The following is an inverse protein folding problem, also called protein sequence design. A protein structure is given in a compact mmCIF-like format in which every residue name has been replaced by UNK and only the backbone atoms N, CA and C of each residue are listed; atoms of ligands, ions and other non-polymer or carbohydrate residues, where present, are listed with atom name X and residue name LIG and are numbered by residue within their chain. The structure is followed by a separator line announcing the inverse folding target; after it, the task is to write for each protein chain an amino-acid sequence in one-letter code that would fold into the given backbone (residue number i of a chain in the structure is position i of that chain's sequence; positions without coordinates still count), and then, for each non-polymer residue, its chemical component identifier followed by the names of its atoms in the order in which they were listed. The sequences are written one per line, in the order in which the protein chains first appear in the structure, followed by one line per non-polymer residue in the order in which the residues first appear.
data_IF_814464908841
#
_entry.id   IF_814464908841
#
_cell.length_a   1.000
_cell.length_b   1.000
_cell.length_c   1.000
_cell.angle_alpha   90.00
_cell.angle_beta   90.00
_cell.angle_gamma   90.00
#
_symmetry.space_group_name_H-M   'P 1'
#
loop_
_entity.id
_entity.type
_entity.pdbx_description
1 polymer ?
#
# COMPACT_ATOMS: atom_id res chain seq x y z
N UNK A 1 3.08 -33.00 -15.49
CA UNK A 1 3.24 -31.67 -15.67
C UNK A 1 3.93 -30.98 -16.23
N UNK A 2 4.23 -29.75 -17.56
CA UNK A 2 5.59 -29.21 -17.65
C UNK A 2 5.48 -28.38 -16.37
N UNK A 3 6.49 -28.62 -15.24
CA UNK A 3 7.33 -27.31 -14.82
C UNK A 3 7.61 -25.73 -14.99
N UNK A 4 7.13 -24.57 -14.39
CA UNK A 4 7.24 -23.47 -14.64
C UNK A 4 8.52 -23.26 -14.54
N UNK A 5 9.10 -22.36 -14.96
CA UNK A 5 10.56 -21.38 -14.54
C UNK A 5 9.70 -20.09 -14.47
N UNK A 6 10.65 -19.32 -13.39
CA UNK A 6 10.39 -17.96 -12.85
C UNK A 6 9.45 -18.07 -12.01
N UNK A 7 8.54 -19.19 -11.53
CA UNK A 7 6.68 -19.11 -10.90
C UNK A 7 6.50 -18.16 -10.62
N UNK A 8 7.77 -17.95 -9.22
CA UNK A 8 7.75 -16.61 -8.45
C UNK A 8 7.12 -15.50 -8.91
N UNK A 9 7.76 -15.24 -10.44
CA UNK A 9 7.42 -13.90 -10.58
C UNK A 9 5.75 -13.58 -11.59
N UNK A 10 5.02 -14.97 -11.59
CA UNK A 10 3.32 -15.03 -12.25
C UNK A 10 2.93 -14.96 -10.82
N UNK A 11 3.55 -15.26 -9.59
CA UNK A 11 2.53 -15.17 -8.41
C UNK A 11 2.30 -13.75 -8.15
N UNK A 12 4.02 -12.78 -7.97
CA UNK A 12 3.64 -11.53 -8.45
C UNK A 12 2.81 -11.00 -9.20
N UNK A 13 2.43 -11.24 -10.25
CA UNK A 13 1.21 -10.73 -11.25
C UNK A 13 0.58 -11.18 -10.59
N UNK A 14 -0.10 -12.19 -10.36
CA UNK A 14 -0.98 -12.58 -9.43
C UNK A 14 -1.60 -11.49 -8.46
N UNK A 15 -0.63 -11.37 -7.75
CA UNK A 15 -0.94 -10.07 -6.46
C UNK A 15 -1.22 -8.89 -6.62
N UNK A 16 -0.48 -8.80 -7.78
CA UNK A 16 -0.09 -7.05 -8.66
C UNK A 16 -2.11 -7.50 -9.41
N UNK A 17 -2.27 -8.14 -9.87
CA UNK A 17 -3.65 -7.88 -10.43
C UNK A 17 -4.98 -8.15 -9.28
N UNK A 18 -4.29 -8.70 -7.99
CA UNK A 18 -5.49 -8.63 -6.61
C UNK A 18 -5.80 -7.16 -6.45
N UNK A 19 -4.39 -6.37 -6.18
CA UNK A 19 -4.01 -5.29 -6.23
C UNK A 19 -4.97 -3.86 -6.91
N UNK A 20 -4.51 -4.43 -8.61
CA UNK A 20 -5.14 -3.69 -9.15
C UNK A 20 -6.97 -3.78 -9.02
N UNK A 21 -7.20 -4.58 -8.97
CA UNK A 21 -9.01 -5.15 -8.85
C UNK A 21 -9.18 -4.29 -7.86
N UNK A 22 -8.56 -4.23 -6.32
CA UNK A 22 -8.71 -4.18 -5.47
C UNK A 22 -8.86 -2.30 -5.18
N UNK A 23 -7.95 -1.28 -6.21
CA UNK A 23 -7.78 -0.11 -6.31
C UNK A 23 -9.15 0.22 -7.11
N UNK A 24 -9.29 -0.26 -8.15
CA UNK A 24 -10.17 -0.77 -9.41
C UNK A 24 -11.71 0.14 -8.35
N UNK A 25 -11.87 -1.25 -7.27
CA UNK A 25 -13.09 -1.16 -6.64
C UNK A 25 -13.33 -0.23 -5.66
N UNK A 26 -12.01 0.37 -5.22
CA UNK A 26 -11.92 1.54 -4.11
C UNK A 26 -12.35 2.85 -4.83
N UNK A 27 -11.75 2.81 -6.08
CA UNK A 27 -12.21 4.61 -6.67
C UNK A 27 -13.39 4.15 -7.54
N UNK A 28 -14.22 3.33 -7.65
CA UNK A 28 -15.28 3.52 -8.51
C UNK A 28 -16.28 4.29 -7.71
N UNK A 29 -16.38 4.71 -6.55
CA UNK A 29 -17.50 5.52 -5.74
C UNK A 29 -16.66 7.00 -6.04
N UNK A 30 -15.44 7.35 -6.40
CA UNK A 30 -15.05 8.43 -6.41
C UNK A 30 -15.22 8.94 -8.03
N UNK A 31 -15.17 8.47 -8.74
CA UNK A 31 -15.79 8.26 -10.35
C UNK A 31 -17.35 8.53 -10.42
N UNK A 32 -18.06 7.80 -9.73
CA UNK A 32 -19.64 8.11 -9.60
C UNK A 32 -19.89 8.67 -9.22
N UNK A 33 -19.39 9.96 -7.82
CA UNK A 33 -19.76 10.66 -7.18
C UNK A 33 -20.46 11.43 -7.58
N UNK A 34 -20.57 12.08 -8.61
CA UNK A 34 -21.46 13.40 -9.37
C UNK A 34 -22.44 13.12 -9.67
N UNK A 35 -22.89 12.05 -9.90
CA UNK A 35 -23.91 10.93 -10.47
C UNK A 35 -24.44 10.30 -9.49
N UNK A 36 -23.81 9.93 -8.10
CA UNK A 36 -24.65 9.56 -6.97
C UNK A 36 -24.99 10.44 -6.16
N UNK A 37 -24.30 11.84 -6.39
CA UNK A 37 -24.63 12.98 -5.97
C UNK A 37 -26.35 13.21 -6.08
N UNK A 38 -25.98 13.99 -7.30
CA UNK A 38 -27.46 13.60 -8.32
C UNK A 38 -28.57 12.51 -7.63
N UNK A 39 -28.20 11.57 -7.64
CA UNK A 39 -29.39 10.18 -7.76
C UNK A 39 -29.78 10.13 -6.43
N UNK A 40 -29.06 10.14 -5.31
CA UNK A 40 -29.36 9.39 -4.04
C UNK A 40 -29.18 10.97 -2.65
N UNK A 41 -29.03 12.47 -4.05
CA UNK A 41 -29.46 13.62 -2.78
C UNK A 41 -28.94 13.95 -1.83
N UNK A 42 -27.38 13.69 -1.72
CA UNK A 42 -26.76 14.13 -0.33
C UNK A 42 -25.70 14.90 -0.42
N UNK A 43 -25.65 15.79 0.53
CA UNK A 43 -24.62 16.92 0.77
C UNK A 43 -22.89 16.49 0.52
N UNK A 44 -22.09 17.26 0.00
CA UNK A 44 -20.74 17.35 -0.39
C UNK A 44 -20.46 16.92 1.19
N UNK A 45 -20.72 17.26 2.38
CA UNK A 45 -20.71 16.72 3.75
C UNK A 45 -21.22 15.70 4.07
N UNK A 46 -22.52 15.10 3.66
CA UNK A 46 -22.73 13.91 4.26
C UNK A 46 -21.56 12.75 2.54
N UNK A 47 -21.20 13.02 1.86
CA UNK A 47 -19.84 12.28 0.98
C UNK A 47 -18.72 12.25 1.54
N UNK A 48 -18.32 12.99 2.45
CA UNK A 48 -17.27 13.24 3.27
C UNK A 48 -17.27 12.31 4.49
N UNK A 49 -18.55 12.25 4.94
CA UNK A 49 -18.75 10.92 5.96
C UNK A 49 -19.17 9.76 5.30
N UNK A 50 -19.41 9.51 4.37
CA UNK A 50 -19.12 8.05 2.65
C UNK A 50 -17.70 7.61 3.13
N UNK A 51 -16.97 9.06 2.64
CA UNK A 51 -15.47 8.88 2.60
C UNK A 51 -14.61 8.02 3.96
N UNK A 52 -15.04 8.96 4.56
CA UNK A 52 -14.61 8.72 5.93
C UNK A 52 -15.15 7.23 6.62
N UNK A 53 -16.02 6.63 6.57
CA UNK A 53 -16.54 5.32 7.02
C UNK A 53 -15.66 4.44 6.29
N UNK A 54 -14.77 4.62 5.07
CA UNK A 54 -14.07 3.85 4.20
C UNK A 54 -12.73 3.83 4.78
N UNK A 55 -12.47 4.81 5.20
CA UNK A 55 -10.61 5.38 6.42
C UNK A 55 -10.83 4.66 7.33
N UNK A 56 -12.18 4.74 8.19
CA UNK A 56 -11.78 4.11 9.49
C UNK A 56 -11.92 2.38 9.68
N UNK A 57 -12.82 1.87 8.70
CA UNK A 57 -12.91 0.37 8.50
C UNK A 57 -11.75 -0.20 8.39
N UNK A 58 -10.93 0.51 7.17
CA UNK A 58 -9.46 0.41 6.52
C UNK A 58 -8.56 0.40 7.78
N UNK A 59 -8.07 1.38 8.41
CA UNK A 59 -7.51 1.34 9.35
C UNK A 59 -7.54 0.36 10.77
N UNK A 60 -8.95 0.12 11.09
CA UNK A 60 -9.23 -0.67 12.28
C UNK A 60 -8.75 -1.85 11.93
N UNK A 61 -9.29 -2.66 10.27
CA UNK A 61 -9.32 -3.83 10.04
C UNK A 61 -7.88 -4.31 9.73
N UNK A 62 -6.78 -3.39 9.20
CA UNK A 62 -5.33 -3.96 9.04
C UNK A 62 -4.42 -4.59 9.91
N UNK A 63 -4.95 -3.97 11.00
CA UNK A 63 -3.97 -5.01 11.79
C UNK A 63 -4.92 -6.28 12.13
N UNK A 64 -6.33 -6.42 11.91
CA UNK A 64 -7.32 -7.59 12.38
C UNK A 64 -7.09 -9.02 11.39
N UNK A 65 -7.07 -8.02 9.79
CA UNK A 65 -7.09 -8.88 8.64
C UNK A 65 -5.51 -9.64 8.71
N UNK A 66 -4.13 -8.45 9.15
CA UNK A 66 -3.16 -9.41 9.48
C UNK A 66 -3.01 -10.78 10.08
N UNK A 67 -3.74 -10.54 11.48
CA UNK A 67 -3.51 -11.46 12.40
C UNK A 67 -4.44 -12.90 11.52
N UNK A 68 -5.59 -12.77 10.70
CA UNK A 68 -6.34 -13.32 10.44
C UNK A 68 -5.86 -14.38 9.14
N UNK A 69 -4.52 -13.80 8.36
CA UNK A 69 -4.02 -14.42 7.45
C UNK A 69 -2.90 -15.07 7.58
N UNK A 70 -1.97 -14.55 8.98
CA UNK A 70 -1.32 -15.26 9.50
C UNK A 70 -1.89 -16.94 10.01
N UNK A 71 -3.05 -16.53 10.87
CA UNK A 71 -3.86 -17.81 11.46
C UNK A 71 -4.66 -18.60 10.32
N UNK A 72 -5.21 -18.57 9.13
CA UNK A 72 -5.91 -19.41 8.26
C UNK A 72 -4.92 -19.73 7.06
N UNK A 73 -3.90 -18.98 7.21
CA UNK A 73 -2.74 -19.37 6.01
C UNK A 73 -3.35 -18.54 4.54
N UNK A 74 -2.16 -18.01 4.10
CA UNK A 74 -2.59 -16.94 2.86
C UNK A 74 -3.59 -17.31 1.84
N UNK A 75 -3.29 -18.46 1.18
CA UNK A 75 -4.55 -18.99 0.76
C UNK A 75 -6.03 -18.96 1.23
N UNK A 76 -6.36 -19.54 1.84
CA UNK A 76 -7.12 -19.66 2.26
C UNK A 76 -8.29 -17.78 2.95
N UNK A 77 -7.04 -17.48 4.14
CA UNK A 77 -7.49 -16.19 4.08
C UNK A 77 -7.83 -15.02 2.95
N UNK A 78 -6.80 -14.57 2.66
CA UNK A 78 -6.35 -14.27 1.39
C UNK A 78 -8.37 -14.43 0.28
N UNK A 79 -8.57 -15.26 0.22
CA UNK A 79 -9.78 -15.72 -0.62
C UNK A 79 -11.11 -15.39 -0.52
N UNK A 80 -10.56 -15.37 1.55
CA UNK A 80 -12.06 -15.20 2.22
C UNK A 80 -12.13 -13.46 1.98
N UNK A 81 -11.37 -12.53 2.42
CA UNK A 81 -10.64 -10.90 2.15
C UNK A 81 -11.54 -10.66 0.75
N UNK A 82 -10.81 -11.79 -0.20
CA UNK A 82 -11.36 -11.43 -1.45
C UNK A 82 -12.65 -11.27 -2.01
N UNK A 83 -13.16 -12.89 -1.46
CA UNK A 83 -14.53 -12.71 -1.77
C UNK A 83 -15.14 -11.84 -0.91
N UNK A 84 -15.20 -11.46 0.27
CA UNK A 84 -15.93 -10.21 1.39
C UNK A 84 -15.75 -8.99 0.29
N UNK A 85 -14.92 -8.33 0.11
CA UNK A 85 -14.57 -7.05 -0.53
C UNK A 85 -14.83 -7.46 -2.00
N UNK A 86 -15.40 -8.28 -2.45
CA UNK A 86 -16.12 -8.13 -3.79
C UNK A 86 -17.52 -8.16 -3.28
N UNK A 87 -18.19 -9.00 -2.88
CA UNK A 87 -19.37 -8.64 -2.02
C UNK A 87 -19.91 -7.34 -1.53
N UNK A 88 -19.35 -6.59 -0.76
CA UNK A 88 -19.00 -5.24 -0.30
C UNK A 88 -18.94 -4.24 -1.61
N UNK A 89 -18.74 -4.28 -2.41
CA UNK A 89 -18.72 -3.55 -3.45
C UNK A 89 -20.13 -3.71 -4.56
N UNK A 90 -19.96 -4.64 -4.76
CA UNK A 90 -21.62 -5.41 -5.25
C UNK A 90 -22.78 -4.71 -4.27
N UNK A 91 -22.76 -4.47 -3.25
CA UNK A 91 -23.51 -4.10 -1.92
C UNK A 91 -23.98 -2.71 -2.23
N UNK A 92 -23.17 -2.11 -2.98
CA UNK A 92 -23.12 -1.03 -3.10
C UNK A 92 -24.65 -0.18 -4.38
N UNK A 93 -24.55 -1.40 -5.00
CA UNK A 93 -25.51 -1.23 -5.76
C UNK A 93 -27.23 -1.23 -5.65
N UNK A 94 -27.12 -1.01 -4.33
CA UNK A 94 -28.00 -1.78 -3.53
C UNK A 94 -28.74 -0.14 -2.43
N UNK A 95 -27.86 0.72 -2.85
CA UNK A 95 -27.86 1.99 -1.78
C UNK A 95 -28.87 3.03 -2.05
N UNK A 96 -30.03 3.20 -1.14
CA UNK A 96 -31.09 3.90 -1.26
C UNK A 96 -30.80 5.21 -0.66
N UNK A 97 -29.69 5.50 -0.50
CA UNK A 97 -28.94 6.70 0.30
C UNK A 97 -27.90 6.92 0.66
N UNK A 98 -27.43 8.08 1.41
CA UNK A 98 -25.83 8.58 1.49
C UNK A 98 -25.74 7.42 3.20
N UNK A 99 -26.75 7.31 3.60
CA UNK A 99 -26.12 6.23 4.78
C UNK A 99 -26.09 4.46 4.55
N UNK A 100 -27.07 4.22 3.81
CA UNK A 100 -26.79 2.57 3.39
C UNK A 100 -25.39 2.67 2.36
N UNK A 101 -25.14 3.95 1.64
CA UNK A 101 -23.57 4.11 1.00
C UNK A 101 -22.37 4.28 2.17
N UNK A 102 -22.65 4.83 2.84
CA UNK A 102 -21.67 4.90 4.02
C UNK A 102 -21.49 3.33 4.79
N UNK A 103 -22.47 2.86 5.46
CA UNK A 103 -22.49 1.12 5.55
C UNK A 103 -21.53 0.98 4.63
N UNK A 104 -22.23 0.52 3.67
CA UNK A 104 -21.29 -0.06 2.45
C UNK A 104 -19.94 -0.32 2.21
N UNK A 105 -19.46 1.53 2.69
CA UNK A 105 -18.22 1.83 2.14
C UNK A 105 -17.20 1.46 3.11
N UNK A 106 -18.11 1.41 4.36
CA UNK A 106 -16.92 1.15 5.79
C UNK A 106 -17.26 -0.58 5.79
N UNK A 107 -17.76 -1.09 5.10
CA UNK A 107 -17.35 -2.88 4.89
C UNK A 107 -16.81 -2.92 4.12
N UNK A 108 -16.47 -2.52 2.59
CA UNK A 108 -15.69 -2.76 1.84
C UNK A 108 -14.25 -2.10 2.51
N UNK A 109 -14.14 -0.70 3.76
CA UNK A 109 -12.78 -0.78 3.85
C UNK A 109 -12.77 -1.44 4.56
N UNK A 110 -13.30 -2.20 5.94
CA UNK A 110 -13.19 -3.22 6.38
C UNK A 110 -13.18 -4.78 5.74
N UNK A 111 -13.14 -5.02 4.67
CA UNK A 111 -12.62 -6.30 3.68
C UNK A 111 -11.56 -5.64 2.73
N UNK A 112 -11.04 -4.71 2.52
CA UNK A 112 -10.26 -4.27 1.69
C UNK A 112 -9.03 -4.19 1.78
N UNK A 113 -8.95 -4.06 3.44
CA UNK A 113 -7.59 -3.65 4.47
C UNK A 113 -6.83 -5.48 3.96
N UNK A 114 -6.75 -6.40 4.06
CA UNK A 114 -6.01 -7.24 3.81
C UNK A 114 -5.19 -7.13 2.14
N UNK A 115 -5.63 -6.72 1.73
CA UNK A 115 -4.48 -6.72 0.36
C UNK A 115 -3.03 -6.80 0.20
N UNK A 116 -3.21 -5.20 1.41
CA UNK A 116 -1.44 -5.56 1.16
C UNK A 116 -0.43 -6.18 2.15
N UNK A 117 -1.17 -6.47 3.43
CA UNK A 117 -0.79 -7.55 4.47
C UNK A 117 -0.97 -8.91 3.66
N UNK A 118 -1.35 -9.16 2.98
CA UNK A 118 -1.52 -9.86 1.77
C UNK A 118 -0.24 -10.13 0.96
N UNK A 119 -0.46 -9.39 0.12
CA UNK A 119 1.11 -9.04 -0.97
C UNK A 119 2.42 -8.82 0.00
N UNK A 120 2.56 -8.51 0.85
CA UNK A 120 3.88 -8.75 1.33
C UNK A 120 4.05 -10.14 2.07
N UNK A 121 3.03 -10.96 2.61
CA UNK A 121 3.51 -12.40 2.90
C UNK A 121 3.58 -12.87 1.83
N UNK A 122 2.84 -13.24 0.84
CA UNK A 122 3.39 -13.68 -0.27
C UNK A 122 4.59 -13.54 -0.97
N UNK A 123 4.75 -12.39 -0.84
CA UNK A 123 6.07 -11.76 -1.61
C UNK A 123 7.25 -12.43 -0.60
N UNK A 124 7.00 -12.48 0.72
CA UNK A 124 7.71 -12.97 1.64
C UNK A 124 8.19 -14.49 1.88
N UNK A 125 7.28 -15.55 1.20
CA UNK A 125 7.14 -16.67 1.12
C UNK A 125 7.61 -17.04 -0.19
N UNK A 126 7.72 -16.42 -1.36
CA UNK A 126 8.34 -16.73 -2.50
C UNK A 126 9.41 -16.24 -3.04
N UNK A 127 9.75 -14.90 -2.48
CA UNK A 127 11.25 -14.76 -3.35
C UNK A 127 12.47 -14.89 -2.11
N UNK A 128 13.48 -15.09 -2.33
CA UNK A 128 14.68 -15.15 -1.76
C UNK A 128 15.32 -13.39 -0.69
N UNK A 129 15.38 -12.87 -0.17
CA UNK A 129 15.24 -11.73 0.94
C UNK A 129 15.98 -10.59 -0.29
N UNK A 130 16.92 -11.05 -0.65
CA UNK A 130 17.78 -9.91 -2.14
C UNK A 130 16.77 -9.65 -3.11
N UNK A 131 15.38 -10.53 -2.87
CA UNK A 131 14.87 -10.28 -4.25
C UNK A 131 13.62 -9.24 -3.57
N UNK A 132 13.32 -9.49 -2.74
CA UNK A 132 11.73 -8.91 -2.24
C UNK A 132 11.28 -7.65 -2.51
N UNK A 133 12.38 -6.95 -2.64
CA UNK A 133 12.43 -5.57 -2.15
C UNK A 133 12.22 -5.06 -3.68
N UNK A 134 12.36 -5.94 -4.89
CA UNK A 134 12.33 -5.73 -6.19
C UNK A 134 11.00 -6.00 -6.47
N UNK A 135 10.14 -7.56 -5.72
CA UNK A 135 8.94 -7.60 -6.08
C UNK A 135 7.79 -6.88 -5.33
N UNK A 136 8.31 -6.15 -4.10
CA UNK A 136 7.60 -5.16 -3.57
C UNK A 136 7.30 -4.08 -4.37
N UNK A 137 8.09 -3.67 -5.27
CA UNK A 137 8.14 -2.26 -6.05
C UNK A 137 7.46 -2.81 -7.10
N UNK A 138 7.13 -3.52 -7.61
CA UNK A 138 6.03 -3.91 -9.11
C UNK A 138 4.63 -4.51 -8.21
N UNK A 139 4.73 -5.07 -7.17
CA UNK A 139 3.04 -4.78 -6.37
C UNK A 139 2.68 -3.68 -5.88
N UNK A 140 3.29 -2.89 -5.58
CA UNK A 140 3.05 -1.39 -4.87
C UNK A 140 2.51 -0.82 -6.62
N UNK A 141 3.31 -0.88 -7.77
CA UNK A 141 2.74 -0.04 -8.60
C UNK A 141 1.00 -1.24 -9.54
N UNK A 142 1.15 -2.08 -8.72
CA UNK A 142 -0.53 -2.16 -8.72
C UNK A 142 -2.05 -1.16 -8.11
N UNK A 143 -1.54 -0.77 -7.45
CA UNK A 143 -1.94 0.46 -6.74
C UNK A 143 -2.52 1.48 -7.53
N UNK A 144 -1.26 2.12 -8.59
CA UNK A 144 -1.84 3.04 -8.89
C UNK A 144 -2.24 2.47 -10.70
N UNK A 145 -1.75 1.74 -10.83
CA UNK A 145 -2.36 0.86 -12.10
C UNK A 145 -3.88 0.52 -12.00
N UNK A 146 -4.75 0.25 -10.84
CA UNK A 146 -5.52 0.03 -10.42
C UNK A 146 -6.73 1.45 -10.46
N UNK A 147 -5.81 2.44 -9.92
CA UNK A 147 -6.33 4.13 -9.48
C UNK A 147 -6.50 4.70 -11.43
N UNK A 148 -5.67 4.25 -12.22
CA UNK A 148 -5.69 4.64 -13.49
C UNK A 148 -6.86 4.06 -14.29
N UNK A 149 -7.05 2.34 -14.09
CA UNK A 149 -8.14 1.98 -14.92
C UNK A 149 -9.36 2.19 -14.45
N UNK A 150 -9.53 2.83 -12.98
CA UNK A 150 -10.94 3.04 -12.42
C UNK A 150 -12.09 3.84 -13.01
N UNK A 151 -11.78 5.09 -13.27
CA UNK A 151 -12.10 6.10 -14.63
C UNK A 151 -12.84 5.29 -15.81
N UNK A 152 -11.61 5.03 -16.60
CA UNK A 152 -12.25 4.61 -18.03
C UNK A 152 -13.34 3.02 -18.12
N UNK A 153 -13.51 2.52 -16.74
CA UNK A 153 -14.08 1.18 -16.67
C UNK A 153 -15.43 1.50 -16.37
N UNK A 154 -15.22 2.05 -15.16
CA UNK A 154 -17.09 2.39 -14.39
C UNK A 154 -17.57 3.93 -15.35
N UNK A 155 -16.81 4.56 -15.82
CA UNK A 155 -17.43 5.64 -16.94
C UNK A 155 -18.19 5.24 -17.99
N UNK A 156 -17.06 3.91 -18.62
CA UNK A 156 -17.89 3.33 -19.81
C UNK A 156 -18.81 2.18 -19.05
N UNK A 157 -18.98 1.60 -18.14
CA UNK A 157 -20.20 0.85 -18.01
C UNK A 157 -21.93 1.57 -17.38
N UNK A 158 -21.32 2.81 -16.77
CA UNK A 158 -22.11 3.67 -16.31
C UNK A 158 -22.93 4.35 -18.05
N UNK A 159 -22.03 4.82 -18.92
CA UNK A 159 -22.70 5.19 -20.31
C UNK A 159 -23.75 3.94 -20.44
N UNK A 160 -22.89 3.08 -20.52
CA UNK A 160 -23.47 1.34 -21.30
C UNK A 160 -25.34 1.14 -20.08
N UNK A 161 -25.10 1.44 -19.01
CA UNK A 161 -26.07 1.04 -18.06
C UNK A 161 -26.64 2.11 -16.83
N UNK A 162 -25.92 1.96 -16.09
CA UNK A 162 -25.86 3.12 -14.96
C UNK A 162 -25.00 2.61 -13.42
N UNK A 163 -25.35 3.80 -12.67
CA UNK A 163 -23.99 3.13 -11.65
C UNK A 163 -24.31 2.25 -10.64
N UNK A 164 -25.19 1.37 -10.55
CA UNK A 164 -25.69 -0.02 -9.88
C UNK A 164 -24.53 -1.17 -10.76
N UNK A 165 -24.79 -1.00 -12.03
CA UNK A 165 -23.86 -1.65 -12.85
C UNK A 165 -22.42 -1.46 -13.04
N UNK A 166 -22.12 -0.45 -12.40
CA UNK A 166 -20.61 -0.10 -12.29
C UNK A 166 -19.56 -0.78 -11.09
N UNK A 167 -20.65 -0.90 -9.61
CA UNK A 167 -20.34 -1.85 -8.47
C UNK A 167 -20.23 -2.99 -8.86
N UNK A 168 -21.31 -3.77 -9.75
CA UNK A 168 -21.51 -5.07 -9.93
C UNK A 168 -20.82 -5.28 -10.78
N UNK A 169 -20.15 -4.74 -11.84
CA UNK A 169 -19.02 -5.02 -12.89
C UNK A 169 -17.45 -5.13 -12.39
N UNK A 170 -17.12 -4.10 -11.28
CA UNK A 170 -15.94 -3.88 -10.59
C UNK A 170 -15.77 -4.82 -9.55
N UNK A 171 -17.10 -5.22 -8.47
CA UNK A 171 -17.13 -6.23 -7.42
C UNK A 171 -17.15 -7.73 -8.13
N UNK A 172 -17.35 -7.56 -9.81
CA UNK A 172 -17.75 -8.97 -9.77
C UNK A 172 -16.22 -9.62 -10.35
N UNK A 173 -15.22 -8.20 -10.78
CA UNK A 173 -13.83 -8.96 -11.13
C UNK A 173 -13.03 -9.39 -10.05
N UNK A 174 -13.71 -9.02 -8.66
CA UNK A 174 -12.67 -9.35 -7.00
C UNK A 174 -12.91 -10.85 -7.50
N UNK A 175 -14.49 -11.33 -7.45
CA UNK A 175 -14.81 -12.51 -7.28
C UNK A 175 -14.25 -13.99 -8.26
N UNK A 176 -14.04 -12.88 -9.74
CA UNK A 176 -13.12 -13.75 -10.22
C UNK A 176 -11.61 -14.14 -9.93
N UNK A 177 -11.39 -12.69 -9.40
CA UNK A 177 -9.99 -12.91 -8.64
C UNK A 177 -9.53 -13.85 -7.07
N UNK A 178 -10.36 -13.79 -6.74
CA UNK A 178 -10.98 -14.97 -5.79
C UNK A 178 -10.56 -16.50 -6.24
N UNK A 179 -11.51 -16.71 -6.81
CA UNK A 179 -11.29 -17.77 -7.87
C UNK A 179 -9.79 -18.17 -8.49
N UNK A 180 -8.92 -17.14 -9.11
CA UNK A 180 -8.24 -17.64 -9.75
C UNK A 180 -7.05 -17.20 -8.75
N UNK A 181 -7.31 -16.60 -7.13
CA UNK A 181 -6.29 -16.86 -6.07
C UNK A 181 -6.43 -18.26 -5.61
N UNK A 182 -7.13 -19.16 -5.32
CA UNK A 182 -7.99 -20.28 -4.67
C UNK A 182 -7.30 -21.54 -5.31
N UNK A 183 -7.24 -21.27 -6.95
CA UNK A 183 -7.08 -22.56 -8.12
C UNK A 183 -5.14 -22.53 -7.59
N UNK A 184 -4.59 -20.79 -8.31
CA UNK A 184 -2.67 -20.67 -8.90
C UNK A 184 -2.29 -20.70 -7.47
N UNK A 185 -2.83 -20.00 -6.33
CA UNK A 185 -1.84 -19.72 -4.76
C UNK A 185 -1.80 -21.15 -4.59
N UNK A 186 -0.46 -21.28 -4.46
CA UNK A 186 -0.15 -22.50 -3.36
C UNK A 186 1.26 -21.73 -2.46
N UNK A 187 1.41 -22.40 -1.17
CA UNK A 187 3.26 -22.00 -0.84
C UNK A 187 3.99 -22.89 -1.24
N UNK A 188 5.34 -22.18 -1.57
CA UNK A 188 6.52 -22.65 -2.43
C UNK A 188 6.68 -24.34 -2.19
N UNK A 189 6.42 -24.90 -0.72
CA UNK A 189 6.78 -25.53 -0.46
C UNK A 189 5.86 -27.10 -1.41
N UNK A 190 4.51 -26.48 -1.22
CA UNK A 190 3.35 -27.49 -2.10
C UNK A 190 2.90 -27.19 -3.46
N UNK A 191 4.05 -25.89 -4.29
CA UNK A 191 3.25 -26.04 -5.34
C UNK A 191 3.97 -27.27 -6.44
N UNK A 192 2.89 -27.45 -6.40
CA UNK A 192 3.48 -28.98 -7.89
C UNK A 192 3.74 -28.49 -9.23
N UNK A 193 3.74 -26.86 -9.24
CA UNK A 193 4.47 -26.41 -11.05
C UNK A 193 5.96 -26.07 -10.80
N UNK A 194 6.18 -25.48 -9.30
CA UNK A 194 7.60 -25.43 -9.24
C UNK A 194 8.37 -26.21 -9.50
N UNK A 195 9.57 -25.31 -10.27
CA UNK A 195 10.75 -26.50 -10.59
C UNK A 195 11.77 -26.78 -8.95
N UNK A 196 12.68 -27.80 -8.91
CA UNK A 196 12.94 -28.04 -8.12
C UNK A 196 14.26 -27.02 -7.83
N UNK A 197 14.82 -26.26 -9.08
CA UNK A 197 15.97 -25.39 -8.28
C UNK A 197 15.25 -23.93 -8.24
N UNK A 198 13.97 -23.40 -8.97
CA UNK A 198 13.56 -22.45 -8.13
C UNK A 198 12.82 -22.54 -6.57
N UNK A 199 12.43 -24.01 -6.53
CA UNK A 199 11.92 -24.24 -5.18
C UNK A 199 13.34 -23.72 -4.03
N UNK A 200 14.49 -24.47 -4.46
CA UNK A 200 15.77 -24.57 -3.69
C UNK A 200 16.20 -23.48 -3.78
N UNK A 201 16.26 -22.36 -4.97
CA UNK A 201 16.88 -20.73 -4.36
C UNK A 201 15.68 -20.20 -4.06
N UNK A 202 14.81 -20.44 -3.69
CA UNK A 202 13.77 -19.50 -3.13
C UNK A 202 13.85 -20.00 -1.01
N UNK A 203 14.02 -21.61 -1.14
CA UNK A 203 14.47 -21.97 0.37
C UNK A 203 15.72 -21.35 0.74
N UNK A 204 16.95 -21.46 -0.19
CA UNK A 204 17.96 -20.86 0.56
C UNK A 204 18.92 -19.80 0.15
N UNK A 205 17.73 -18.62 0.01
CA UNK A 205 17.50 -17.59 -0.51
C UNK A 205 16.85 -17.13 1.06
N UNK A 206 16.38 -17.60 1.93
CA UNK A 206 15.64 -16.95 3.25
C UNK A 206 16.42 -17.56 3.75
N UNK A 207 16.44 -16.60 4.95
CA UNK A 207 17.17 -16.20 6.30
C UNK A 207 16.77 -17.91 6.93
N UNK A 208 18.02 -18.90 7.80
CA UNK A 208 17.79 -19.83 8.26
C UNK A 208 17.03 -20.22 9.35
N UNK A 209 16.48 -19.20 10.12
CA UNK A 209 15.70 -19.19 11.23
C UNK A 209 13.95 -19.37 10.54
N UNK A 210 13.89 -18.44 9.17
CA UNK A 210 12.85 -18.64 8.26
C UNK A 210 11.87 -19.77 7.54
N UNK A 211 13.44 -20.54 6.83
CA UNK A 211 12.92 -21.84 6.49
C UNK A 211 12.36 -22.77 6.97
N UNK A 212 12.72 -23.34 8.50
CA UNK A 212 11.43 -24.01 9.36
C UNK A 212 10.00 -23.41 8.93
N UNK A 213 8.92 -23.50 8.04
CA UNK A 213 7.90 -23.39 7.67
C UNK A 213 7.19 -24.54 8.42
N UNK A 214 7.29 -24.54 9.74
CA UNK A 214 6.03 -25.53 10.39
C UNK A 214 4.51 -25.12 10.18
N UNK A 215 3.87 -25.83 9.73
CA UNK A 215 2.59 -26.32 9.32
C UNK A 215 1.55 -25.96 10.57
N UNK A 216 2.06 -25.79 11.43
CA UNK A 216 1.57 -25.28 12.97
C UNK A 216 0.56 -24.27 12.71
N UNK A 217 -0.75 -24.53 12.77
CA UNK A 217 -1.67 -23.43 12.74
C UNK A 217 -1.41 -22.44 13.95
N UNK A 218 -0.50 -22.23 14.48
CA UNK A 218 -0.64 -21.10 15.74
C UNK A 218 -0.81 -19.74 15.55
N UNK A 219 -1.43 -19.66 16.41
CA UNK A 219 -1.78 -17.88 16.43
C UNK A 219 -0.40 -16.91 16.31
N UNK A 220 -0.58 -15.77 15.50
CA UNK A 220 0.48 -15.15 15.81
C UNK A 220 1.25 -14.23 16.74
N UNK A 221 2.59 -15.08 17.63
CA UNK A 221 2.03 -13.88 18.84
C UNK A 221 2.86 -12.72 18.94
N UNK A 222 1.04 -12.09 18.99
CA UNK A 222 0.91 -10.30 18.83
C UNK A 222 1.79 -9.70 20.15
N UNK A 223 2.03 -10.08 21.07
CA UNK A 223 2.42 -9.54 22.20
C UNK A 223 4.13 -9.44 21.99
N UNK A 224 4.35 -10.63 21.34
CA UNK A 224 6.25 -10.65 21.02
C UNK A 224 6.58 -9.65 19.97
N UNK A 225 5.50 -9.72 18.74
CA UNK A 225 5.64 -8.22 17.89
C UNK A 225 5.52 -7.30 18.14
N UNK A 226 4.68 -6.70 19.08
CA UNK A 226 4.48 -5.35 19.62
C UNK A 226 5.71 -4.78 20.77
N UNK A 227 5.85 -5.81 21.19
CA UNK A 227 7.42 -5.76 22.31
C UNK A 227 8.85 -5.57 21.64
N UNK A 228 8.69 -5.73 20.52
CA UNK A 228 10.35 -5.73 19.25
C UNK A 228 10.56 -4.44 18.81
N UNK A 229 11.64 -3.83 19.61
CA UNK A 229 11.98 -2.18 18.86
C UNK A 229 11.90 -2.63 17.54
N UNK A 230 12.13 -3.70 16.49
CA UNK A 230 11.86 -3.97 15.13
C UNK A 230 10.48 -3.06 14.40
N UNK A 231 9.90 -3.53 15.31
CA UNK A 231 7.98 -3.11 15.30
C UNK A 231 8.19 -1.81 15.03
N UNK A 232 8.63 -0.92 16.28
CA UNK A 232 8.67 0.14 16.40
C UNK A 232 9.65 0.82 15.33
N UNK A 233 10.23 0.23 15.17
CA UNK A 233 11.21 0.38 13.76
C UNK A 233 10.84 0.70 12.80
N UNK A 234 9.44 0.26 12.24
CA UNK A 234 9.23 0.52 10.96
C UNK A 234 7.31 1.02 11.43
N UNK A 235 6.75 0.79 12.39
CA UNK A 235 5.41 0.92 12.63
C UNK A 235 5.74 2.79 13.11
N UNK A 236 6.76 3.18 13.53
CA UNK A 236 6.38 4.90 14.02
C UNK A 236 6.68 5.42 12.31
N UNK A 237 7.98 4.86 11.78
CA UNK A 237 8.64 5.52 10.27
C UNK A 237 7.14 5.88 9.61
N UNK A 238 6.33 4.46 9.46
CA UNK A 238 5.64 4.25 8.61
C UNK A 238 4.14 5.67 8.79
N UNK A 239 3.76 5.49 10.42
CA UNK A 239 3.34 6.88 10.60
C UNK A 239 3.70 7.81 10.21
N UNK A 240 4.65 8.55 10.46
CA UNK A 240 5.34 9.76 9.87
C UNK A 240 5.67 10.04 8.34
N UNK A 241 5.72 8.93 7.26
CA UNK A 241 5.33 8.61 5.82
C UNK A 241 4.04 8.68 6.00
N UNK A 242 3.37 8.01 5.89
CA UNK A 242 1.72 8.33 5.52
C UNK A 242 1.08 9.52 5.22
N UNK A 243 1.50 10.86 5.97
CA UNK A 243 1.51 12.21 5.46
C UNK A 243 0.94 12.33 4.31
N UNK A 244 2.70 12.63 3.84
CA UNK A 244 2.70 12.83 2.79
C UNK A 244 2.29 12.49 1.61
N UNK A 245 1.72 10.80 1.57
CA UNK A 245 1.06 10.38 0.81
C UNK A 245 -0.65 10.64 0.54
N UNK A 246 -1.10 11.11 2.04
CA UNK A 246 -2.43 11.70 2.22
C UNK A 246 -2.73 13.33 1.44
N UNK A 247 -1.37 13.54 2.04
CA UNK A 247 -1.05 15.00 1.14
C UNK A 247 -1.40 15.06 -0.21
N UNK A 248 -0.38 14.09 -0.77
CA UNK A 248 -0.47 14.01 -2.23
C UNK A 248 -2.10 13.78 -2.98
N UNK A 249 -2.88 12.77 -2.13
CA UNK A 249 -3.72 12.26 -2.35
C UNK A 249 -4.97 13.81 -2.46
N UNK A 250 -4.92 14.28 -1.53
CA UNK A 250 -6.54 15.22 -1.30
C UNK A 250 -5.77 16.79 -1.37
N UNK A 251 -4.63 17.04 -1.08
CA UNK A 251 -4.08 18.37 -0.83
C UNK A 251 -3.59 18.98 -2.06
N UNK A 252 -2.85 18.32 -2.95
CA UNK A 252 -1.73 18.85 -4.30
C UNK A 252 -3.28 19.35 -5.03
N UNK A 253 -4.49 19.10 -5.84
CA UNK A 253 -5.45 19.45 -6.74
C UNK A 253 -5.92 20.89 -5.83
N UNK A 254 -5.88 20.68 -4.51
CA UNK A 254 -6.59 22.13 -3.95
C UNK A 254 -5.84 23.01 -3.52
N UNK A 255 -4.16 22.90 -3.61
CA UNK A 255 -3.40 23.70 -3.60
C UNK A 255 -2.99 24.26 -4.87
N UNK A 256 -2.91 23.30 -5.85
CA UNK A 256 -2.99 24.22 -7.37
C UNK A 256 -3.74 25.07 -7.84
N UNK A 257 -4.92 24.93 -7.52
CA UNK A 257 -6.22 26.13 -7.74
C UNK A 257 -5.93 27.11 -6.47
N UNK A 258 -6.06 27.02 -5.46
CA UNK A 258 -6.23 27.95 -4.78
C UNK A 258 -4.72 28.69 -4.18
N UNK A 259 -3.71 28.29 -4.33
CA UNK A 259 -2.55 29.07 -4.26
C UNK A 259 -1.60 29.21 -5.55
N UNK A 260 -1.80 28.48 -6.42
CA UNK A 260 -1.02 28.39 -7.49
C UNK A 260 -1.94 29.10 -8.73
N UNK A 261 -3.15 29.10 -8.52
CA UNK A 261 -3.90 29.89 -9.07
C UNK A 261 -4.68 29.10 -10.69
N UNK A 262 -4.25 27.81 -10.80
CA UNK A 262 -4.09 26.57 -12.00
C UNK A 262 -5.50 26.40 -12.47
N UNK A 263 -5.77 26.24 -14.03
CA UNK A 263 -6.91 26.35 -14.23
C UNK A 263 -7.36 24.69 -14.60
N UNK A 264 -8.47 24.25 -14.53
CA UNK A 264 -8.31 23.04 -14.73
C UNK A 264 -8.16 22.08 -15.73
N UNK A 265 -7.86 22.65 -16.67
CA UNK A 265 -7.11 22.41 -17.65
C UNK A 265 -5.78 21.31 -17.61
N UNK A 266 -4.96 22.60 -16.60
CA UNK A 266 -3.59 22.30 -16.62
C UNK A 266 -3.54 21.46 -15.22
N UNK A 267 -5.06 21.20 -14.83
CA UNK A 267 -4.61 20.55 -13.31
C UNK A 267 -4.39 18.94 -14.30
N UNK A 268 -5.22 19.03 -15.02
CA UNK A 268 -5.87 17.80 -15.98
C UNK A 268 -4.60 17.16 -16.42
N UNK A 269 -3.47 17.99 -17.29
CA UNK A 269 -2.61 17.74 -17.53
C UNK A 269 -1.14 17.49 -16.89
N UNK A 270 -1.41 17.97 -15.58
CA UNK A 270 -0.34 17.87 -14.67
C UNK A 270 0.02 16.73 -13.31
N UNK A 271 -1.69 16.78 -12.77
CA UNK A 271 -1.61 16.63 -11.31
C UNK A 271 -1.14 15.11 -11.52
N UNK A 272 -1.49 13.97 -12.42
CA UNK A 272 -1.27 12.94 -12.20
C UNK A 272 -0.10 12.46 -12.52
N UNK A 273 1.50 13.03 -12.63
CA UNK A 273 2.86 13.05 -12.86
C UNK A 273 3.15 12.96 -11.25
N UNK A 274 2.56 13.28 -10.52
CA UNK A 274 3.19 12.65 -8.97
C UNK A 274 3.23 10.98 -8.25
N UNK A 275 2.16 11.00 -9.49
CA UNK A 275 1.89 9.56 -8.72
C UNK A 275 2.40 8.27 -10.52
N UNK A 276 2.14 9.27 -10.95
CA UNK A 276 3.63 8.05 -11.59
C UNK A 276 4.90 8.10 -11.08
N UNK A 277 5.63 9.42 -11.05
CA UNK A 277 6.94 9.58 -10.11
C UNK A 277 7.04 8.26 -8.96
N UNK A 278 5.92 8.46 -8.33
CA UNK A 278 5.60 7.64 -6.74
C UNK A 278 5.85 6.61 -7.43
N UNK A 279 4.97 5.56 -9.16
CA UNK A 279 5.55 4.35 -9.28
C UNK A 279 6.90 3.58 -9.36
N UNK A 280 7.58 5.27 -10.18
CA UNK A 280 8.85 4.53 -10.91
C UNK A 280 9.54 4.76 -9.46
N UNK A 281 8.94 5.35 -8.32
CA UNK A 281 10.21 5.52 -7.31
C UNK A 281 10.25 4.10 -6.54
N UNK A 282 8.89 3.36 -6.20
CA UNK A 282 8.47 2.04 -5.33
C UNK A 282 9.61 1.12 -6.40
N UNK A 283 9.29 1.24 -8.06
CA UNK A 283 10.02 0.37 -8.41
C UNK A 283 11.60 0.65 -8.42
N UNK A 284 11.96 1.74 -8.48
CA UNK A 284 13.88 2.42 -8.09
C UNK A 284 13.99 1.75 -6.52
N UNK A 285 13.20 2.05 -5.51
CA UNK A 285 13.68 1.28 -4.53
C UNK A 285 13.62 -0.09 -4.35
N UNK A 286 12.86 -0.20 -4.94
CA UNK A 286 13.04 -2.25 -5.18
C UNK A 286 14.24 -2.54 -5.76
N UNK A 287 14.79 -2.20 -6.72
CA UNK A 287 16.09 -2.00 -7.37
C UNK A 287 17.13 -1.33 -6.68
N UNK A 288 17.11 -0.38 -6.15
CA UNK A 288 18.26 0.10 -5.07
C UNK A 288 18.68 -0.70 -4.17
N UNK A 289 18.15 -1.76 -3.38
CA UNK A 289 18.46 -2.26 -2.27
C UNK A 289 19.60 -3.42 -3.31
N UNK A 290 19.14 -4.26 -3.63
CA UNK A 290 19.93 -4.96 -4.49
C UNK A 290 21.22 -4.45 -5.38
N UNK A 291 20.89 -3.29 -6.12
CA UNK A 291 22.62 -2.87 -6.56
C UNK A 291 23.06 -2.34 -5.23
N UNK A 292 22.89 -1.45 -4.32
CA UNK A 292 23.11 -1.15 -3.48
C UNK A 292 24.42 -2.47 -1.90
N UNK A 293 23.87 -3.78 -2.54
CA UNK A 293 24.48 -4.93 -1.92
C UNK A 293 24.97 -5.39 -2.75
N UNK A 294 25.56 -5.48 -4.59
CA UNK A 294 26.22 -5.69 -5.24
C UNK A 294 26.87 -5.06 -5.84
N UNK A 295 27.33 -3.48 -5.77
CA UNK A 295 27.88 -2.39 -5.66
C UNK A 295 28.94 -2.41 -4.65
N UNK A 296 28.71 -2.29 -3.46
CA UNK A 296 28.88 -1.54 -2.35
C UNK A 296 29.08 -2.58 -1.19
N UNK A 297 28.84 -3.81 -1.20
CA UNK A 297 28.94 -5.54 -0.68
C UNK A 297 28.22 -4.72 0.83
N UNK A 298 27.20 -3.57 0.46
CA UNK A 298 26.37 -3.71 1.78
C UNK A 298 25.46 -5.44 2.29
N UNK A 299 25.07 -5.50 3.47
CA UNK A 299 24.40 -6.01 4.08
C UNK A 299 22.66 -5.80 3.63
N UNK A 300 21.87 -6.68 3.75
CA UNK A 300 20.43 -6.82 3.46
C UNK A 300 19.54 -5.73 3.91
N UNK A 301 19.50 -5.69 5.27
CA UNK A 301 19.25 -4.65 6.14
C UNK A 301 20.16 -3.15 6.10
N UNK A 302 21.31 -3.36 5.49
CA UNK A 302 21.82 -2.50 5.68
C UNK A 302 21.41 -1.22 4.13
N UNK A 303 21.27 -2.39 3.21
CA UNK A 303 20.87 -1.52 1.95
C UNK A 303 18.91 -1.04 1.99
N UNK A 304 18.63 -1.82 2.70
CA UNK A 304 17.24 -1.28 2.62
C UNK A 304 17.01 -0.21 3.76
N UNK A 305 17.86 0.45 4.92
CA UNK A 305 17.95 1.73 5.49
C UNK A 305 18.85 2.42 4.48
N UNK A 306 19.98 2.26 3.62
CA UNK A 306 20.13 3.57 3.69
C UNK A 306 19.30 4.04 1.96
N UNK A 307 18.50 3.26 1.61
CA UNK A 307 17.20 3.64 0.41
C UNK A 307 16.15 4.10 1.12
N UNK A 308 15.79 3.93 2.33
CA UNK A 308 15.27 5.30 3.46
C UNK A 308 15.70 6.19 3.94
N UNK A 309 17.13 6.30 3.92
CA UNK A 309 17.50 7.32 4.09
C UNK A 309 17.87 7.86 3.28
N UNK A 310 17.86 7.65 1.65
CA UNK A 310 18.02 8.32 0.47
C UNK A 310 16.59 9.55 0.24
N UNK A 311 15.63 8.51 0.43
CA UNK A 311 13.99 8.42 0.26
C UNK A 311 13.88 9.70 1.22
N UNK A 312 13.94 9.78 2.45
CA UNK A 312 13.88 10.92 3.42
C UNK A 312 14.68 11.97 3.39
N UNK A 313 15.87 12.08 2.94
CA UNK A 313 16.75 13.16 2.16
C UNK A 313 16.09 13.82 0.77
N UNK A 314 15.55 12.72 0.05
CA UNK A 314 14.69 13.55 -1.39
C UNK A 314 13.56 14.21 -0.83
N UNK A 315 12.86 13.96 0.22
CA UNK A 315 11.77 14.55 1.05
C UNK A 315 11.73 16.22 1.31
N UNK A 316 13.32 16.35 1.07
CA UNK A 316 13.41 17.86 1.82
C UNK A 316 13.21 18.62 0.53
N UNK A 317 13.37 18.11 -0.87
CA UNK A 317 12.81 19.08 -1.99
C UNK A 317 10.89 19.34 -1.84
N UNK A 318 10.32 17.98 -1.59
CA UNK A 318 8.63 18.75 -1.75
C UNK A 318 8.43 19.20 -0.28
N UNK A 319 9.18 19.39 0.60
CA UNK A 319 9.58 20.51 2.01
C UNK A 319 9.92 21.70 1.32
N UNK A 320 9.93 22.18 0.49
CA UNK A 320 10.32 23.11 0.24
C UNK A 320 9.26 24.05 -0.92
N UNK A 321 8.46 23.09 -1.05
CA UNK A 321 7.26 23.43 -2.04
C UNK A 321 7.00 24.79 -1.71
N UNK A 322 6.84 25.50 -0.17
CA UNK A 322 6.05 26.62 -0.04
C UNK A 322 7.01 27.94 -0.55
N UNK A 323 8.06 27.65 -0.78
CA UNK A 323 8.98 28.48 -1.29
C UNK A 323 9.15 28.41 -2.99
N UNK A 324 8.43 27.55 -3.91
CA UNK A 324 8.70 27.71 -5.28
C UNK A 324 8.05 28.95 -5.76
N UNK A 325 8.60 28.82 -7.17
CA UNK A 325 8.45 30.12 -7.93
C UNK A 325 7.52 30.13 -8.77
N UNK A 326 6.98 28.88 -9.10
CA UNK A 326 5.68 28.62 -9.83
C UNK A 326 5.18 27.59 -9.91
N UNK A 327 4.24 27.30 -10.54
CA UNK A 327 3.10 26.27 -10.32
C UNK A 327 3.91 25.04 -10.55
N UNK A 328 4.89 25.17 -11.92
CA UNK A 328 5.61 23.94 -12.53
C UNK A 328 6.53 23.37 -11.47
N UNK A 329 7.48 24.34 -11.09
CA UNK A 329 8.46 24.26 -9.99
C UNK A 329 7.53 23.09 -9.09
N UNK A 330 6.42 23.66 -8.41
CA UNK A 330 5.55 22.86 -7.04
C UNK A 330 5.79 21.50 -7.61
N UNK A 331 4.86 21.33 -9.14
CA UNK A 331 4.45 19.98 -9.64
C UNK A 331 6.16 19.28 -9.38
N UNK A 332 6.89 19.29 -10.13
CA UNK A 332 8.20 18.93 -10.00
C UNK A 332 8.76 18.93 -8.67
N UNK A 333 8.35 19.26 -7.89
CA UNK A 333 8.88 18.90 -6.11
C UNK A 333 8.19 18.06 -5.69
N UNK A 334 6.19 18.19 -6.32
CA UNK A 334 5.42 17.00 -6.07
C UNK A 334 6.04 15.55 -6.51
N UNK A 335 6.68 15.76 -7.51
CA UNK A 335 6.83 14.53 -8.75
C UNK A 335 8.13 13.70 -7.51
N UNK A 336 9.48 14.85 -7.27
CA UNK A 336 10.34 14.10 -6.31
C UNK A 336 9.34 13.71 -4.74
N UNK A 337 8.21 14.11 -4.35
CA UNK A 337 7.94 13.49 -2.83
C UNK A 337 7.63 12.51 -3.28
N UNK A 338 6.55 12.29 -4.45
CA UNK A 338 5.58 10.93 -5.04
C UNK A 338 6.66 10.06 -4.89
N UNK A 339 8.16 10.22 -5.85
CA UNK A 339 9.19 9.26 -6.07
C UNK A 339 9.62 8.97 -4.60
N UNK A 340 10.28 9.76 -3.75
CA UNK A 340 11.11 9.87 -2.79
C UNK A 340 9.90 8.74 -1.48
N UNK A 341 8.21 9.46 -1.61
CA UNK A 341 7.62 8.63 -0.12
C UNK A 341 7.32 6.86 -0.90
N UNK A 342 6.70 6.78 -2.23
CA UNK A 342 6.87 5.25 -2.65
C UNK A 342 8.18 4.47 -2.31
N UNK A 343 9.37 4.85 -2.68
CA UNK A 343 10.66 4.55 -2.31
C UNK A 343 10.53 4.14 -1.14
N UNK A 344 10.08 5.05 -0.42
CA UNK A 344 10.66 4.54 1.59
C UNK A 344 9.18 3.77 1.82
N UNK A 345 8.11 3.93 1.13
CA UNK A 345 6.69 3.12 1.57
C UNK A 345 7.30 1.66 1.21
N UNK A 346 8.21 1.50 -0.08
CA UNK A 346 8.42 -0.27 -0.99
C UNK A 346 9.57 -0.94 0.30
N UNK A 347 10.42 0.00 0.88
CA UNK A 347 11.45 -0.41 1.69
C UNK A 347 11.30 -0.76 2.74
N UNK A 348 10.49 0.35 3.77
CA UNK A 348 9.71 -0.37 5.14
C UNK A 348 8.81 -1.41 5.36
N UNK A 349 7.78 -1.52 3.29
CA UNK A 349 7.12 -2.97 3.50
C UNK A 349 8.11 -4.07 3.85
N UNK A 350 9.05 -3.58 2.73
CA UNK A 350 10.20 -4.87 2.31
C UNK A 350 10.46 -5.23 3.69
N UNK A 351 11.21 -4.55 4.90
CA UNK A 351 11.53 -4.55 5.85
C UNK A 351 10.80 -5.67 6.84
N UNK A 352 9.58 -5.04 7.09
CA UNK A 352 8.28 -5.70 7.40
C UNK A 352 8.51 -7.31 7.33
N UNK A 353 9.08 -8.01 5.77
CA UNK A 353 8.78 -9.29 5.62
C UNK A 353 10.46 -10.37 5.87
N UNK A 354 11.27 -8.99 5.91
CA UNK A 354 12.77 -9.24 6.24
C UNK A 354 13.33 -9.29 7.96
N UNK A 355 12.31 -8.58 8.52
CA UNK A 355 12.79 -9.00 9.86
C UNK A 355 11.88 -9.52 11.10
N UNK A 356 10.42 -10.09 10.53
CA UNK A 356 9.72 -10.53 10.59
C UNK A 356 9.56 -12.21 10.37
N UNK A 357 9.41 -13.37 11.29
CA UNK A 357 8.94 -14.57 10.56
C UNK A 357 8.14 -14.97 10.12
N UNK A 358 8.07 -15.99 8.95
CA UNK A 358 6.90 -16.11 7.99
C UNK A 358 5.10 -15.83 8.33
N UNK A 359 5.13 -16.36 9.51
CA UNK A 359 4.04 -16.71 10.70
C UNK A 359 3.66 -15.39 10.96
N UNK A 360 4.14 -14.28 11.16
CA UNK A 360 4.30 -12.95 11.60
C UNK A 360 4.27 -11.81 11.09
N UNK A 361 4.62 -12.12 9.61
CA UNK A 361 4.17 -11.15 9.00
C UNK A 361 3.53 -10.32 8.28
N UNK A 362 2.20 -10.82 8.00
CA UNK A 362 1.24 -10.25 7.61
C UNK A 362 0.78 -10.00 9.00
N UNK A 363 0.88 -9.95 9.62
CA UNK A 363 -0.07 -9.61 11.04
C UNK A 363 1.04 -7.96 11.70
N UNK A 364 2.47 -8.07 11.81
CA UNK A 364 3.53 -7.17 11.65
C UNK A 364 2.86 -6.42 10.76
N UNK A 365 2.78 -6.43 9.23
CA UNK A 365 2.84 -5.59 8.23
C UNK A 365 1.39 -4.64 9.20
N UNK A 366 -0.03 -5.66 9.20
CA UNK A 366 -1.04 -5.21 9.55
C UNK A 366 -0.97 -4.18 10.30
N UNK A 367 -0.34 -4.13 11.74
CA UNK A 367 -0.31 -2.87 12.47
C UNK A 367 0.71 -1.95 12.22
N UNK A 368 1.43 -1.91 11.69
CA UNK A 368 2.59 -0.73 10.69
C UNK A 368 1.44 -0.20 9.66
N UNK A 369 0.76 -0.84 9.20
CA UNK A 369 -0.19 0.09 8.41
C UNK A 369 -1.44 0.81 8.98
N UNK A 370 -2.01 -0.17 10.14
CA UNK A 370 -2.82 0.88 10.80
C UNK A 370 -1.95 1.87 12.00
N UNK A 371 -0.85 1.82 12.30
CA UNK A 371 0.21 2.85 12.23
C UNK A 371 0.00 3.86 11.13
N UNK A 372 0.36 3.58 10.13
CA UNK A 372 0.65 4.46 8.82
C UNK A 372 -1.03 5.09 8.31
N UNK A 373 -1.69 4.49 8.48
CA UNK A 373 -3.44 5.68 8.09
C UNK A 373 -3.59 6.03 9.58
N UNK A 374 -3.26 5.98 10.12
CA UNK A 374 -3.56 6.76 11.21
C UNK A 374 -2.82 7.69 11.43
N UNK A 375 -1.60 7.63 10.84
CA UNK A 375 -0.71 9.06 10.81
C UNK A 375 -1.49 9.75 10.28
N UNK A 376 -1.37 9.43 8.36
CA UNK A 376 -2.35 9.75 7.47
C UNK A 376 -3.67 10.66 7.88
N UNK A 377 -4.11 10.06 8.33
CA UNK A 377 -5.74 10.49 8.99
C UNK A 377 -5.49 11.98 9.81
N UNK A 378 -4.93 11.16 11.12
CA UNK A 378 -4.57 12.67 11.89
C UNK A 378 -4.10 14.03 11.04
N UNK A 379 -2.69 13.85 10.37
CA UNK A 379 -2.37 14.67 9.57
C UNK A 379 -3.60 15.71 8.90
N UNK A 380 -4.37 14.80 8.14
CA UNK A 380 -5.16 15.61 6.98
C UNK A 380 -6.14 16.36 7.83
N UNK A 381 -6.02 15.99 9.15
CA UNK A 381 -6.93 16.74 10.07
C UNK A 381 -6.33 18.22 10.17
N UNK A 382 -5.09 17.72 10.94
CA UNK A 382 -3.77 18.95 10.93
C UNK A 382 -4.14 19.99 9.48
N UNK A 383 -4.31 19.74 8.60
CA UNK A 383 -3.63 20.20 7.50
C UNK A 383 -5.65 21.42 7.09
N UNK A 384 -6.33 20.47 7.51
CA UNK A 384 -7.55 21.30 7.34
C UNK A 384 -7.72 21.97 8.10
N UNK A 385 -7.62 21.90 9.94
CA UNK A 385 -7.09 23.15 10.57
C UNK A 385 -6.88 24.16 10.49
N UNK A 386 -5.51 24.36 9.86
CA UNK A 386 -3.68 25.11 9.94
C UNK A 386 -3.96 25.57 8.65
N UNK A 387 -4.47 24.95 7.58
CA UNK A 387 -3.91 25.25 5.78
C UNK A 387 -4.25 26.68 5.81
N UNK A 388 -5.44 27.46 5.86
CA UNK A 388 -5.94 28.30 5.74
C UNK A 388 -5.48 29.57 7.52
N UNK A 389 -4.64 29.13 7.91
CA UNK A 389 -3.93 29.85 9.47
C UNK A 389 -2.63 30.07 8.73
N UNK A 390 -2.05 28.95 8.85
CA UNK A 390 -0.29 29.27 8.58
C UNK A 390 0.17 28.88 7.84
N UNK A 391 -0.65 28.57 6.24
CA UNK A 391 -0.74 27.99 4.98
C UNK A 391 -0.58 26.37 4.86
N UNK A 392 -0.05 26.18 3.50
CA UNK A 392 0.19 25.32 3.07
C UNK A 392 2.09 25.12 3.34
N UNK A 393 2.75 26.25 3.10
CA UNK A 393 4.25 26.24 3.18
C UNK A 393 4.73 25.37 4.40
N UNK A 394 4.25 26.00 5.42
CA UNK A 394 5.00 24.88 6.94
C UNK A 394 4.20 23.44 7.04
N UNK A 395 3.36 23.02 6.49
CA UNK A 395 2.83 22.07 6.28
C UNK A 395 3.40 20.80 5.65
N UNK A 396 3.90 21.23 4.10
CA UNK A 396 5.17 21.03 3.47
C UNK A 396 6.01 20.67 3.76
N UNK A 397 6.54 21.40 4.93
CA UNK A 397 8.00 21.44 5.48
C UNK A 397 8.14 20.50 6.55
N UNK A 398 6.59 20.17 7.12
CA UNK A 398 6.31 19.30 8.14
C UNK A 398 6.85 17.65 7.74
N UNK A 399 6.51 17.44 6.23
CA UNK A 399 6.64 16.38 5.84
C UNK A 399 7.82 15.72 5.96
N UNK A 400 8.84 16.38 5.31
CA UNK A 400 10.36 16.28 5.15
C UNK A 400 11.00 15.91 6.83
N UNK A 401 10.67 16.82 7.59
CA UNK A 401 11.01 16.78 8.64
C UNK A 401 10.55 15.18 9.15
N UNK A 402 9.37 14.78 9.21
CA UNK A 402 8.84 13.44 9.86
C UNK A 402 9.79 12.81 8.76
N UNK A 403 9.68 12.77 7.94
CA UNK A 403 10.27 11.47 7.10
C UNK A 403 12.35 11.00 7.41
N UNK A 404 12.89 12.25 7.64
CA UNK A 404 13.91 12.50 8.11
C UNK A 404 14.22 11.96 9.55
N UNK A 405 13.15 12.35 10.94
CA UNK A 405 12.57 11.38 12.12
C UNK A 405 12.46 10.24 11.70
N UNK A 406 11.63 9.43 11.05
CA UNK A 406 11.21 8.16 10.20
C UNK A 406 12.33 7.44 9.84
N UNK A 407 13.47 8.20 9.42
CA UNK A 407 14.29 7.97 9.09
C UNK A 407 15.78 7.27 10.08
N UNK A 408 15.90 8.23 10.92
CA UNK A 408 16.96 8.17 12.22
C UNK A 408 15.87 6.99 13.32
N UNK A 409 15.31 6.85 13.20
CA UNK A 409 14.19 5.95 13.81
C UNK A 409 14.20 4.58 13.66
N UNK A 410 14.39 3.84 11.75
CA UNK A 410 15.15 3.09 11.59
C UNK A 410 16.01 2.70 11.69
N UNK A 411 17.34 3.29 11.48
CA UNK A 411 18.83 3.25 11.95
C UNK A 411 18.95 2.57 13.14
N UNK A 412 18.02 3.95 14.20
CA UNK A 412 18.34 3.58 15.66
C UNK A 412 17.86 1.87 16.23
N UNK A 413 16.44 1.55 15.58
CA UNK A 413 15.63 0.70 15.92
C UNK A 413 15.60 -0.85 15.56
N UNK A 414 16.28 -0.94 14.02
CA UNK A 414 16.37 -1.77 13.35
C UNK A 414 17.34 -2.45 12.97
N UNK A 415 17.55 -2.75 14.09
CA UNK A 415 19.22 -3.29 14.62
C UNK A 415 19.47 -4.58 13.36
N UNK A 416 20.37 -4.89 13.95
CA UNK A 416 21.07 -6.63 13.11
C UNK A 416 20.62 -7.25 13.95
N UNK A 417 19.85 -8.79 13.96
CA UNK A 417 20.54 -9.47 14.69
C UNK A 417 21.80 -9.91 15.45
N UNK A 418 21.89 -10.18 16.64
CA UNK A 418 22.97 -10.22 16.87
C UNK A 418 23.75 -11.83 16.69
N UNK A 419 24.62 -12.36 15.55
CA UNK A 419 25.22 -13.50 15.88
C UNK A 419 24.59 -14.32 17.15
N UNK A 420 24.00 -14.94 17.29
CA UNK A 420 24.00 -15.80 18.65
C UNK A 420 25.03 -16.40 18.59
N UNK A 421 26.03 -16.07 19.67
CA UNK A 421 27.53 -16.59 20.39
C UNK A 421 26.70 -18.10 20.24
N UNK A 422 27.25 -19.26 19.20
CA UNK A 422 27.08 -20.68 19.55
C UNK A 422 27.79 -20.68 20.43
N UNK A 423 27.20 -21.29 21.59
CA UNK A 423 27.81 -21.95 22.99
C UNK A 423 27.90 -23.43 22.57
#
# INVERSE_FOLDING_TARGET
MKKLKGLRWWIVGLICLGTVINYLARNSLAVLAPELEKTLRFSTQQYSYIVAAFQVGYTVMQSVCGFVLDFLGLRSGFTLFAIAWSLSNVLHAFAGGWGSLAAFRGLLGLTEAAAIPAGIKAISEWFPAKERSVAVGFFNAGTSLGALLAPPLVVWVLLQANWQMAFVVTGSLGFVFAALWWIFYRAPTSHGLISEGERSYIIEGQEPDKAAGTSDRKPPPVKKILSSPRFWGIAIPRFLAEPAWQTFNFWIPLYLVTVRHMNLREIAIFAWLPFLAADLGGIFGGYLSPFLMKVFKMELISSRIAGIVLGAILMIGPGSIGLAASAYVAIALFCVGGFAHQMISALLNTLSADVFDAHEVATANGFTGTAAWTGGLLFSLVVGALATTIGYGPLFASLAVFDLIGAVIVIALVRRPRPSLAT
#
